data_IF_280590800475
#
_entry.id   IF_280590800475
#
_cell.length_a   1.000
_cell.length_b   1.000
_cell.length_c   1.000
_cell.angle_alpha   90.00
_cell.angle_beta   90.00
_cell.angle_gamma   90.00
#
_symmetry.space_group_name_H-M   'P 1'
#
loop_
_entity.id
_entity.type
_entity.pdbx_description
1 polymer ?
#
# COMPACT_ATOMS: atom_id res chain seq x y z
N UNK A 1 -22.77 -30.96 18.62
CA UNK A 1 -21.04 -30.92 19.40
C UNK A 1 -21.02 -29.74 19.23
N UNK A 2 -20.07 -29.15 19.52
CA UNK A 2 -19.42 -28.35 19.60
C UNK A 2 -18.49 -28.25 19.37
N UNK A 3 -17.51 -28.54 17.89
CA UNK A 3 -15.86 -28.93 18.19
C UNK A 3 -15.33 -27.20 18.55
N UNK A 4 -14.72 -27.65 19.48
CA UNK A 4 -13.61 -26.85 19.94
C UNK A 4 -12.42 -26.81 18.70
N UNK A 5 -12.31 -26.33 17.79
CA UNK A 5 -10.93 -26.25 17.37
C UNK A 5 -9.95 -25.49 17.99
N UNK A 6 -8.68 -25.99 18.37
CA UNK A 6 -7.61 -25.48 19.08
C UNK A 6 -6.94 -24.52 17.62
N UNK A 7 -7.25 -22.96 17.79
CA UNK A 7 -6.40 -22.46 16.73
C UNK A 7 -5.32 -22.89 17.28
N UNK A 8 -4.29 -23.63 16.77
CA UNK A 8 -2.53 -23.46 16.82
C UNK A 8 -2.53 -22.81 15.81
N UNK A 9 -2.73 -21.75 15.72
CA UNK A 9 -1.83 -20.15 14.64
C UNK A 9 -0.10 -20.85 14.93
N UNK A 10 0.50 -21.39 14.89
CA UNK A 10 1.80 -21.87 14.36
C UNK A 10 2.24 -20.15 13.53
N UNK A 11 1.66 -18.91 14.55
CA UNK A 11 2.75 -17.62 14.28
C UNK A 11 3.83 -18.24 14.29
N UNK A 12 4.55 -18.25 13.66
CA UNK A 12 5.96 -17.58 13.71
C UNK A 12 6.13 -16.57 14.04
N UNK A 13 6.44 -16.17 15.55
CA UNK A 13 6.96 -15.55 16.25
C UNK A 13 7.79 -14.88 15.36
N UNK A 14 8.30 -14.31 14.70
CA UNK A 14 9.54 -13.23 14.73
C UNK A 14 9.97 -12.69 16.00
N UNK A 15 10.31 -13.27 17.06
CA UNK A 15 10.69 -12.64 17.74
C UNK A 15 12.06 -11.40 17.57
N UNK A 16 11.34 -9.99 17.04
CA UNK A 16 11.80 -8.96 17.03
C UNK A 16 12.61 -8.85 18.28
N UNK A 17 13.73 -9.15 18.58
CA UNK A 17 14.53 -8.84 19.90
C UNK A 17 14.89 -7.58 19.85
N UNK A 18 14.58 -6.43 20.36
CA UNK A 18 14.35 -5.47 20.62
C UNK A 18 15.81 -4.82 21.00
N UNK A 19 16.91 -5.27 20.31
CA UNK A 19 18.09 -4.81 21.05
C UNK A 19 18.01 -3.06 20.03
N UNK A 20 18.00 -2.39 20.37
CA UNK A 20 18.61 -0.84 20.09
C UNK A 20 20.01 -0.71 20.00
N UNK A 21 20.74 -1.63 19.10
CA UNK A 21 21.77 -1.70 18.12
C UNK A 21 21.80 -0.56 17.26
N UNK A 22 22.41 1.01 17.35
CA UNK A 22 22.64 1.60 16.51
C UNK A 22 22.57 0.78 14.71
N UNK A 23 21.15 0.12 14.23
CA UNK A 23 21.73 -0.79 13.52
C UNK A 23 22.61 0.43 11.83
N UNK A 24 23.47 -0.58 11.93
CA UNK A 24 24.47 0.00 10.45
C UNK A 24 23.92 -0.18 9.46
N UNK A 25 23.55 1.02 8.38
CA UNK A 25 23.44 1.36 7.44
C UNK A 25 24.43 0.44 6.39
N UNK A 26 23.59 -0.40 5.47
CA UNK A 26 24.50 -1.15 4.62
C UNK A 26 25.34 -0.84 3.85
N UNK A 27 26.49 -0.92 3.68
CA UNK A 27 28.06 -0.79 3.32
C UNK A 27 27.86 -1.00 1.76
N UNK A 28 27.62 -0.04 0.63
CA UNK A 28 27.38 -0.11 -0.70
C UNK A 28 28.92 0.15 -1.30
N UNK A 29 30.05 -0.79 -1.25
CA UNK A 29 31.26 -0.85 -1.47
C UNK A 29 31.52 -1.43 -2.96
N UNK A 30 30.31 -1.88 -4.00
CA UNK A 30 30.44 -2.22 -4.95
C UNK A 30 29.16 -1.60 -5.24
N UNK A 31 29.26 -1.95 -7.46
CA UNK A 31 28.37 -1.98 -7.80
C UNK A 31 27.35 -2.53 -8.14
N UNK A 32 27.00 -3.64 -7.54
CA UNK A 32 25.60 -4.27 -7.04
C UNK A 32 25.42 -3.89 -6.23
N UNK A 33 25.78 -3.95 -5.17
CA UNK A 33 25.07 -3.34 -3.61
C UNK A 33 24.27 -1.79 -3.96
N UNK A 34 25.18 -1.22 -4.88
CA UNK A 34 24.89 0.09 -5.25
C UNK A 34 23.85 0.08 -6.49
N UNK A 35 23.51 -0.78 -7.33
CA UNK A 35 22.60 -1.10 -7.80
C UNK A 35 21.15 -1.59 -7.47
N UNK A 36 21.28 -2.76 -6.70
CA UNK A 36 20.16 -3.25 -4.99
C UNK A 36 19.51 -1.83 -4.38
N UNK A 37 20.70 -0.84 -4.02
CA UNK A 37 20.07 0.27 -3.06
C UNK A 37 19.36 1.33 -3.59
N UNK A 38 19.67 1.99 -5.18
CA UNK A 38 18.90 2.28 -5.78
C UNK A 38 17.65 1.47 -6.49
N UNK A 39 17.50 0.62 -6.68
CA UNK A 39 16.16 -0.60 -6.96
C UNK A 39 15.61 -0.45 -6.13
N UNK A 40 15.94 -0.23 -4.32
CA UNK A 40 14.83 -0.22 -3.58
C UNK A 40 14.64 1.05 -3.27
N UNK A 41 14.99 1.93 -3.68
CA UNK A 41 14.80 3.43 -3.74
C UNK A 41 13.43 3.69 -4.35
N UNK A 42 13.62 3.23 -5.47
CA UNK A 42 12.62 3.22 -6.77
C UNK A 42 11.32 2.40 -6.38
N UNK A 43 11.80 1.35 -6.46
CA UNK A 43 10.49 -0.19 -6.37
C UNK A 43 10.24 -0.21 -5.20
N UNK A 44 10.80 0.03 -4.23
CA UNK A 44 10.36 -0.46 -2.79
C UNK A 44 9.27 1.18 -2.29
N UNK A 45 9.55 2.97 -2.69
CA UNK A 45 8.72 3.57 -2.83
C UNK A 45 7.02 2.99 -3.56
N UNK A 46 7.26 2.57 -4.58
CA UNK A 46 6.12 1.63 -5.32
C UNK A 46 5.17 0.79 -4.56
N UNK A 47 6.23 -0.25 -4.24
CA UNK A 47 5.87 -1.14 -3.22
C UNK A 47 4.74 -0.88 -2.11
N UNK A 48 5.98 0.06 -1.11
CA UNK A 48 4.98 0.67 0.07
C UNK A 48 4.52 1.79 -0.04
N UNK A 49 3.75 1.88 -0.53
CA UNK A 49 2.68 3.01 -1.71
C UNK A 49 1.36 1.94 -1.94
N UNK A 50 1.63 1.13 -2.73
CA UNK A 50 0.83 0.01 -2.74
C UNK A 50 0.44 -0.70 -1.67
N UNK A 51 0.97 -1.57 -0.75
CA UNK A 51 0.93 -1.83 0.37
C UNK A 51 0.05 -0.56 1.53
N UNK A 52 0.66 0.36 1.36
CA UNK A 52 -0.22 1.27 1.61
C UNK A 52 -1.54 1.54 1.44
N UNK A 53 -1.62 1.51 0.03
CA UNK A 53 -2.98 1.98 -0.50
C UNK A 53 -4.08 0.40 -0.72
N UNK A 54 -3.61 -1.08 -0.10
CA UNK A 54 -3.96 -1.82 -0.11
C UNK A 54 -4.58 -2.15 1.49
N UNK A 55 -3.81 -1.32 2.52
CA UNK A 55 -4.63 -0.97 3.99
C UNK A 55 -5.22 0.24 3.54
N UNK A 56 -4.74 1.41 3.50
CA UNK A 56 -5.69 2.35 4.13
C UNK A 56 -6.60 2.99 2.86
N UNK A 57 -6.21 2.88 1.79
CA UNK A 57 -7.61 2.68 0.98
C UNK A 57 -8.53 2.38 0.81
N UNK A 58 -8.46 0.62 1.00
CA UNK A 58 -9.34 -0.11 1.00
C UNK A 58 -10.02 -0.31 2.20
N UNK A 59 -9.69 0.16 3.55
CA UNK A 59 -10.28 0.82 4.74
C UNK A 59 -11.36 1.56 4.65
N UNK A 60 -10.50 2.79 4.30
CA UNK A 60 -11.16 3.97 3.60
C UNK A 60 -12.62 3.87 2.59
N UNK A 61 -12.52 2.44 1.30
CA UNK A 61 -13.47 2.58 0.71
C UNK A 61 -14.33 1.29 1.62
N UNK A 62 -14.21 0.57 2.29
CA UNK A 62 -15.02 -0.11 3.05
C UNK A 62 -16.33 0.73 3.89
N UNK A 63 -15.28 1.38 4.62
CA UNK A 63 -16.04 2.48 5.50
C UNK A 63 -16.83 3.75 4.23
N UNK A 64 -16.53 4.48 3.49
CA UNK A 64 -17.55 4.88 2.96
C UNK A 64 -18.73 4.10 2.31
N UNK A 65 -18.42 3.06 1.67
CA UNK A 65 -19.18 1.54 1.42
C UNK A 65 -20.21 1.96 2.22
N UNK A 66 -20.14 1.29 3.46
CA UNK A 66 -20.52 1.05 4.70
C UNK A 66 -21.26 2.60 5.59
N UNK A 67 -20.53 3.92 5.68
CA UNK A 67 -21.67 4.95 5.50
C UNK A 67 -22.63 5.03 4.82
N UNK A 68 -22.49 4.85 3.20
CA UNK A 68 -23.55 5.28 2.33
C UNK A 68 -24.36 4.17 2.20
N UNK A 69 -24.29 2.82 2.79
CA UNK A 69 -25.52 1.56 3.24
C UNK A 69 -26.14 2.37 4.57
N UNK A 70 -25.69 2.52 5.51
CA UNK A 70 -26.12 2.51 6.38
C UNK A 70 -26.93 4.35 6.50
N UNK A 71 -26.12 5.50 5.83
CA UNK A 71 -26.91 6.78 5.60
C UNK A 71 -28.28 6.25 4.90
N UNK A 72 -28.39 5.61 3.77
CA UNK A 72 -29.89 5.12 3.08
C UNK A 72 -30.63 4.78 3.65
N UNK A 73 -30.63 3.92 4.70
CA UNK A 73 -31.32 3.24 5.30
C UNK A 73 -31.59 3.67 6.93
N UNK A 74 -30.97 4.70 7.53
CA UNK A 74 -31.04 5.11 8.71
C UNK A 74 -30.17 6.18 9.21
N UNK A 75 -30.76 6.94 9.96
CA UNK A 75 -30.22 8.17 11.21
C UNK A 75 -29.19 8.08 12.12
N UNK A 76 -28.46 8.51 13.02
CA UNK A 76 -28.39 8.05 14.06
C UNK A 76 -29.01 7.98 15.51
N UNK A 77 -29.76 9.19 15.37
CA UNK A 77 -30.66 8.94 16.21
C UNK A 77 -31.57 7.44 15.93
N UNK A 78 -31.97 7.62 15.26
CA UNK A 78 -32.81 5.96 15.15
C UNK A 78 -31.95 4.98 15.83
N UNK A 79 -30.44 4.30 14.85
CA UNK A 79 -29.82 3.48 15.93
C UNK A 79 -29.52 3.73 17.44
N UNK A 80 -29.34 4.56 17.67
CA UNK A 80 -29.22 5.04 19.62
C UNK A 80 -30.95 4.98 19.67
N UNK A 81 -31.93 5.08 19.57
CA UNK A 81 -32.99 4.58 19.91
C UNK A 81 -33.22 3.07 19.53
N UNK A 82 -32.45 2.32 18.93
CA UNK A 82 -32.43 0.68 18.96
C UNK A 82 -31.17 0.38 19.42
N UNK A 83 -31.47 -0.16 20.59
CA UNK A 83 -29.80 -0.73 21.25
C UNK A 83 -29.39 -2.11 20.25
N UNK A 84 -30.26 -2.89 20.10
CA UNK A 84 -30.38 -4.18 19.67
C UNK A 84 -29.88 -3.69 18.15
N UNK A 85 -29.94 -2.93 17.21
CA UNK A 85 -29.17 -2.40 15.67
C UNK A 85 -30.78 -2.62 14.97
N UNK A 86 -30.23 -1.77 13.67
CA UNK A 86 -31.05 -2.32 12.60
C UNK A 86 -30.55 -3.28 11.62
N UNK A 87 -31.66 -4.02 11.25
CA UNK A 87 -30.96 -4.56 10.23
C UNK A 87 -31.14 -4.09 8.86
N UNK A 88 -30.54 -3.99 8.14
CA UNK A 88 -30.61 -3.57 6.37
C UNK A 88 -30.35 -4.48 5.60
N UNK A 89 -31.21 -4.45 4.80
CA UNK A 89 -30.82 -5.45 3.49
C UNK A 89 -30.30 -5.24 2.86
N UNK A 90 -29.09 -6.24 2.00
CA UNK A 90 -28.39 -5.39 0.46
C UNK A 90 -29.48 -5.44 -0.66
N UNK A 91 -28.89 -4.78 -1.30
CA UNK A 91 -29.52 -4.26 -2.99
C UNK A 91 -29.74 -5.87 -3.20
N UNK A 92 -29.02 -7.00 -3.53
CA UNK A 92 -29.06 -8.51 -4.38
C UNK A 92 -29.74 -9.27 -3.17
N UNK A 93 -28.81 -9.57 -2.31
CA UNK A 93 -29.57 -10.36 -1.13
C UNK A 93 -28.48 -10.48 0.24
N UNK A 94 -28.67 -10.71 1.50
CA UNK A 94 -28.18 -10.57 2.68
C UNK A 94 -28.62 -9.71 3.63
N UNK A 95 -27.89 -9.28 4.33
CA UNK A 95 -28.16 -7.53 5.10
C UNK A 95 -26.73 -7.34 5.81
N UNK A 96 -26.89 -6.25 6.54
CA UNK A 96 -26.13 -5.60 7.66
C UNK A 96 -27.12 -5.47 8.62
N UNK A 97 -26.47 -5.59 10.12
CA UNK A 97 -26.73 -5.40 11.09
C UNK A 97 -25.98 -4.46 12.11
N UNK A 98 -26.88 -3.21 11.36
CA UNK A 98 -26.07 -1.83 12.08
C UNK A 98 -26.26 -1.35 13.67
N UNK A 99 -25.15 -1.02 14.15
CA UNK A 99 -25.73 -0.77 16.02
C UNK A 99 -24.39 0.83 16.08
N UNK A 100 -24.84 2.05 17.16
CA UNK A 100 -24.41 2.69 17.33
C UNK A 100 -24.11 2.27 18.90
N UNK A 101 -22.98 3.10 19.17
CA UNK A 101 -22.69 3.09 20.67
C UNK A 101 -23.23 4.56 21.37
N UNK A 102 -24.10 4.40 22.78
CA UNK A 102 -24.26 4.97 23.47
C UNK A 102 -23.51 6.32 24.35
N UNK A 103 -22.18 5.63 23.76
CA UNK A 103 -20.94 6.58 24.50
C UNK A 103 -20.02 6.98 23.72
N UNK A 104 -19.40 8.31 23.42
CA UNK A 104 -18.47 8.87 22.81
C UNK A 104 -17.63 8.52 23.12
N UNK A 105 -16.31 8.58 22.50
CA UNK A 105 -16.58 8.64 20.96
C UNK A 105 -17.01 7.75 20.42
N UNK A 106 -18.29 7.51 19.34
CA UNK A 106 -19.64 6.79 18.92
C UNK A 106 -18.63 5.76 18.15
N UNK A 107 -18.85 4.33 18.00
CA UNK A 107 -18.61 3.50 17.44
C UNK A 107 -19.81 2.75 16.72
N UNK A 108 -19.71 2.85 15.47
CA UNK A 108 -20.44 2.73 14.53
C UNK A 108 -20.80 1.31 14.30
N UNK A 109 -21.07 -0.05 15.25
CA UNK A 109 -20.68 -1.46 14.36
C UNK A 109 -21.29 -1.93 13.40
N UNK A 110 -21.12 -2.84 12.39
CA UNK A 110 -21.47 -3.36 11.50
C UNK A 110 -21.52 -4.95 11.49
N UNK A 111 -22.38 -5.90 11.40
CA UNK A 111 -22.25 -6.92 11.38
C UNK A 111 -23.04 -7.53 9.84
N UNK A 112 -21.79 -7.86 8.84
CA UNK A 112 -22.12 -7.99 7.40
C UNK A 112 -22.93 -9.53 7.58
N UNK A 113 -23.75 -9.88 6.79
CA UNK A 113 -24.04 -11.29 6.62
C UNK A 113 -24.42 -11.51 5.35
N UNK A 114 -23.24 -12.30 4.53
CA UNK A 114 -23.40 -12.38 3.32
C UNK A 114 -23.97 -11.41 1.89
N UNK A 115 -23.89 -10.39 2.51
CA UNK A 115 -24.32 -8.85 2.39
C UNK A 115 -24.11 -8.95 0.46
N UNK A 116 -24.86 -9.01 -0.56
CA UNK A 116 -24.28 -9.07 -1.72
C UNK A 116 -24.94 -7.14 -2.79
N UNK A 117 -23.93 -6.86 -3.25
CA UNK A 117 -24.41 -5.66 -3.50
C UNK A 117 -23.63 -5.44 -5.12
N UNK A 118 -23.55 -4.31 -5.98
CA UNK A 118 -22.49 -3.84 -6.72
C UNK A 118 -21.99 -2.51 -6.32
N UNK A 119 -21.05 -2.77 -6.61
CA UNK A 119 -19.82 -1.06 -5.97
C UNK A 119 -19.17 -1.26 -7.55
N UNK A 120 -18.95 -0.38 -8.03
CA UNK A 120 -18.32 0.30 -9.64
C UNK A 120 -18.68 -1.04 -10.38
N UNK A 121 -20.11 -1.10 -10.92
CA UNK A 121 -20.60 -2.14 -11.74
C UNK A 121 -19.99 -3.30 -11.49
N UNK A 122 -19.41 -3.83 -10.43
CA UNK A 122 -19.22 -5.19 -10.11
C UNK A 122 -19.78 -6.28 -9.12
N UNK A 123 -20.54 -7.27 -8.56
CA UNK A 123 -21.15 -7.64 -8.07
C UNK A 123 -19.80 -7.81 -7.00
N UNK A 124 -20.16 -7.75 -5.86
CA UNK A 124 -19.17 -8.21 -4.44
C UNK A 124 -20.35 -8.96 -3.02
N UNK A 125 -19.73 -9.64 -2.44
CA UNK A 125 -20.07 -10.15 -1.21
C UNK A 125 -19.16 -9.48 -0.16
N UNK A 126 -19.68 -9.14 0.90
CA UNK A 126 -19.54 -8.95 2.29
C UNK A 126 -20.03 -9.25 3.16
N UNK A 127 -19.13 -9.89 4.21
CA UNK A 127 -19.45 -10.87 5.63
C UNK A 127 -18.74 -10.85 6.66
N UNK A 128 -18.75 -10.83 8.09
CA UNK A 128 -18.18 -10.60 8.83
C UNK A 128 -18.29 -9.08 9.77
N UNK A 129 -17.56 -8.92 10.78
CA UNK A 129 -17.63 -7.42 11.22
C UNK A 129 -16.57 -6.64 10.70
N UNK A 130 -17.40 -5.07 11.39
CA UNK A 130 -16.75 -4.05 10.56
C UNK A 130 -17.00 -2.82 11.99
N UNK A 131 -16.67 -2.20 12.45
CA UNK A 131 -16.13 -0.72 13.38
C UNK A 131 -15.99 0.15 12.60
N UNK A 132 -16.64 1.66 12.86
CA UNK A 132 -16.55 2.84 12.43
C UNK A 132 -16.48 3.81 13.95
N UNK A 133 -15.56 4.74 13.79
CA UNK A 133 -15.05 5.19 15.26
C UNK A 133 -15.69 6.85 14.33
N UNK A 134 -16.41 7.38 14.93
CA UNK A 134 -17.27 8.77 14.41
C UNK A 134 -16.85 9.60 15.71
N UNK A 135 -16.57 11.06 14.78
CA UNK A 135 -16.16 12.15 15.91
C UNK A 135 -17.54 12.77 16.23
N UNK A 136 -18.51 12.31 15.57
CA UNK A 136 -19.84 12.84 15.71
C UNK A 136 -21.00 12.40 15.52
N UNK A 137 -22.20 12.26 15.54
CA UNK A 137 -23.59 11.80 15.03
C UNK A 137 -24.08 12.09 14.02
N UNK A 138 -23.06 11.55 12.94
CA UNK A 138 -23.33 11.84 11.23
C UNK A 138 -22.82 10.59 10.43
N UNK A 139 -23.59 10.68 9.97
CA UNK A 139 -23.05 9.46 8.36
C UNK A 139 -22.34 9.93 7.19
N UNK A 140 -21.89 11.63 7.51
CA UNK A 140 -21.11 12.32 6.76
C UNK A 140 -20.24 12.74 7.11
N UNK A 141 -19.34 11.75 8.21
CA UNK A 141 -18.36 12.35 8.62
C UNK A 141 -17.07 13.19 7.87
N UNK A 142 -16.57 13.85 8.13
CA UNK A 142 -15.07 14.44 7.36
C UNK A 142 -13.94 13.71 8.02
N UNK A 143 -13.93 13.08 8.43
CA UNK A 143 -12.81 12.19 9.47
C UNK A 143 -14.03 10.99 10.48
N UNK A 144 -12.54 10.08 10.03
CA UNK A 144 -12.98 9.32 11.18
C UNK A 144 -11.81 8.97 12.17
N UNK A 145 -12.14 8.36 13.90
CA UNK A 145 -11.31 8.29 14.48
C UNK A 145 -10.53 6.83 14.60
N UNK A 146 -11.35 6.15 13.77
CA UNK A 146 -10.90 3.93 13.76
C UNK A 146 -11.73 3.62 12.89
N UNK A 147 -10.85 2.48 11.49
CA UNK A 147 -11.59 1.56 11.33
C UNK A 147 -11.18 0.46 11.24
N UNK A 148 -11.70 -0.34 11.95
CA UNK A 148 -11.84 -1.77 11.95
C UNK A 148 -12.43 -2.69 11.40
N UNK A 149 -11.86 -3.69 10.07
CA UNK A 149 -12.12 -4.62 9.54
C UNK A 149 -12.07 -5.91 10.32
N UNK A 150 -12.60 -6.83 10.47
CA UNK A 150 -12.85 -7.21 11.53
C UNK A 150 -12.87 -7.45 13.44
N UNK A 151 -12.74 -8.34 13.77
CA UNK A 151 -12.46 -8.05 15.35
C UNK A 151 -11.09 -9.36 15.71
N UNK A 152 -11.27 -9.34 17.00
CA UNK A 152 -10.28 -10.28 17.69
C UNK A 152 -11.02 -11.93 17.50
N UNK A 153 -12.13 -12.24 17.13
CA UNK A 153 -12.70 -13.50 16.78
C UNK A 153 -13.27 -13.53 15.38
N UNK A 154 -13.69 -12.82 14.98
CA UNK A 154 -13.59 -13.06 12.90
C UNK A 154 -13.41 -11.94 12.08
N UNK A 155 -13.02 -12.59 11.03
CA UNK A 155 -12.82 -11.73 9.87
C UNK A 155 -13.72 -10.90 9.07
N UNK A 156 -13.16 -9.54 8.38
CA UNK A 156 -13.98 -9.11 7.33
C UNK A 156 -13.76 -9.73 5.91
N UNK A 157 -14.49 -10.19 5.45
CA UNK A 157 -14.55 -10.60 4.21
C UNK A 157 -15.03 -10.58 3.08
N UNK A 158 -14.53 -10.27 2.29
CA UNK A 158 -14.76 -9.31 0.75
C UNK A 158 -14.53 -10.58 -0.14
N UNK A 159 -15.28 -11.16 -1.10
CA UNK A 159 -15.41 -11.94 -2.35
C UNK A 159 -15.77 -11.03 -3.67
N UNK A 160 -15.57 -11.56 -4.49
CA UNK A 160 -15.81 -10.67 -5.66
C UNK A 160 -15.81 -12.35 -6.42
N UNK A 161 -16.19 -12.04 -7.66
CA UNK A 161 -16.34 -13.14 -9.08
C UNK A 161 -16.58 -12.69 -10.26
N UNK A 162 -15.75 -12.77 -11.39
CA UNK A 162 -15.67 -12.29 -12.66
C UNK A 162 -15.47 -13.17 -13.84
N UNK A 163 -16.79 -13.60 -14.27
CA UNK A 163 -16.56 -14.37 -15.66
C UNK A 163 -16.70 -13.50 -16.92
N UNK A 164 -15.65 -14.20 -17.40
CA UNK A 164 -15.49 -13.86 -18.94
C UNK A 164 -15.33 -15.29 -20.00
N UNK A 165 -15.38 -15.39 -20.94
CA UNK A 165 -15.36 -16.07 -22.11
C UNK A 165 -14.24 -16.95 -21.88
N UNK A 166 -13.10 -16.84 -21.64
CA UNK A 166 -12.05 -17.62 -21.68
C UNK A 166 -11.26 -17.49 -20.34
N UNK A 167 -12.08 -17.37 -19.33
CA UNK A 167 -11.52 -17.05 -17.88
C UNK A 167 -12.35 -17.27 -16.64
N UNK A 168 -12.73 -17.39 -15.41
CA UNK A 168 -13.32 -17.47 -14.12
C UNK A 168 -12.28 -16.51 -12.90
N UNK A 169 -12.78 -15.72 -13.03
CA UNK A 169 -11.52 -15.23 -11.89
C UNK A 169 -12.22 -14.93 -10.91
N UNK A 170 -11.82 -15.28 -9.56
CA UNK A 170 -12.74 -15.41 -8.55
C UNK A 170 -11.75 -15.08 -7.78
N UNK A 171 -11.42 -13.91 -6.16
CA UNK A 171 -10.65 -13.73 -5.59
C UNK A 171 -11.58 -13.34 -4.00
N UNK A 172 -11.01 -13.49 -3.20
CA UNK A 172 -11.40 -13.28 -1.65
C UNK A 172 -10.34 -12.92 -0.95
N UNK A 173 -11.05 -12.09 0.01
CA UNK A 173 -9.73 -11.09 0.74
C UNK A 173 -10.36 -11.05 2.02
N UNK A 174 -9.69 -11.70 3.09
CA UNK A 174 -10.24 -11.27 4.50
C UNK A 174 -8.88 -10.66 5.29
N UNK A 175 -10.06 -9.47 6.10
CA UNK A 175 -9.31 -8.79 6.73
C UNK A 175 -9.38 -8.76 8.37
N UNK A 176 -8.21 -8.47 9.10
CA UNK A 176 -8.41 -8.73 10.46
C UNK A 176 -7.29 -7.44 10.97
N UNK A 177 -8.11 -5.88 10.12
CA UNK A 177 -7.38 -4.28 9.64
C UNK A 177 -7.49 -3.63 10.80
N UNK A 178 -6.60 -2.70 11.50
CA UNK A 178 -7.02 -1.30 12.16
C UNK A 178 -6.67 -0.39 11.84
N UNK A 179 -7.15 0.82 11.35
CA UNK A 179 -6.72 2.30 11.49
C UNK A 179 -7.35 2.97 12.49
N UNK A 180 -6.26 3.87 13.40
CA UNK A 180 -6.73 4.81 14.43
C UNK A 180 -6.10 5.76 13.97
N UNK A 181 -7.08 6.60 14.42
CA UNK A 181 -6.01 8.30 14.61
C UNK A 181 -7.18 9.22 13.95
N UNK A 182 -6.67 9.74 13.06
CA UNK A 182 -7.01 11.22 11.72
C UNK A 182 -7.19 10.64 10.87
N UNK A 183 -8.51 10.29 10.16
CA UNK A 183 -8.21 10.01 8.80
C UNK A 183 -9.68 10.01 8.66
N UNK A 184 -9.00 10.66 7.16
CA UNK A 184 -9.95 11.44 6.24
C UNK A 184 -10.95 11.39 5.36
N UNK A 185 -12.14 10.90 5.44
CA UNK A 185 -13.10 10.58 4.25
C UNK A 185 -13.20 10.67 2.92
N UNK A 186 -13.89 10.02 2.15
CA UNK A 186 -13.94 10.79 0.62
C UNK A 186 -14.67 12.04 0.06
N UNK A 187 -15.56 12.36 1.68
CA UNK A 187 -16.59 13.53 1.62
C UNK A 187 -15.20 14.71 2.24
N UNK A 188 -14.30 14.17 2.51
CA UNK A 188 -12.96 14.95 2.81
C UNK A 188 -12.45 16.03 1.62
N UNK A 189 -12.49 15.14 0.60
CA UNK A 189 -12.06 15.52 -1.15
C UNK A 189 -12.98 15.81 -2.04
N UNK A 190 -13.50 17.51 -1.49
CA UNK A 190 -14.45 18.11 -2.81
C UNK A 190 -14.17 17.87 -3.78
N UNK A 191 -14.90 16.95 -4.80
CA UNK A 191 -14.05 17.37 -6.10
C UNK A 191 -13.99 19.56 -6.92
N UNK A 192 -13.09 19.09 -7.32
CA UNK A 192 -12.59 20.61 -8.14
C UNK A 192 -12.66 21.54 -6.80
N UNK A 193 -12.23 21.63 -5.97
CA UNK A 193 -11.96 22.72 -4.96
C UNK A 193 -10.28 22.58 -4.45
N UNK A 194 -9.71 23.38 -4.61
CA UNK A 194 -8.62 23.63 -4.29
C UNK A 194 -8.56 23.36 -2.65
N UNK A 195 -7.99 22.15 -1.84
CA UNK A 195 -8.11 21.62 -0.82
C UNK A 195 -6.98 20.84 -0.24
N UNK A 196 -6.43 21.41 1.10
CA UNK A 196 -4.99 20.29 1.45
C UNK A 196 -5.84 19.52 2.51
N UNK A 197 -5.73 18.32 2.58
CA UNK A 197 -5.96 17.48 3.40
C UNK A 197 -4.70 16.81 4.47
N UNK A 198 -4.69 17.04 5.40
CA UNK A 198 -3.73 15.88 6.31
C UNK A 198 -4.47 15.03 7.04
N UNK A 199 -3.60 13.75 6.86
CA UNK A 199 -3.95 13.10 7.85
C UNK A 199 -2.74 12.25 8.62
N UNK A 200 -3.45 11.80 9.88
CA UNK A 200 -2.00 10.92 11.27
C UNK A 200 -3.07 9.99 11.55
N UNK A 201 -2.44 8.67 11.11
CA UNK A 201 -2.60 7.43 11.89
C UNK A 201 -2.31 6.37 12.05
N UNK A 202 -2.31 5.47 12.30
CA UNK A 202 -1.43 3.94 12.63
C UNK A 202 -2.30 2.98 12.31
N UNK A 203 -1.46 1.91 11.27
CA UNK A 203 -2.31 0.94 10.43
C UNK A 203 -1.94 -0.50 11.49
N UNK A 204 -2.44 -0.91 11.67
CA UNK A 204 -2.32 -2.39 13.06
C UNK A 204 -2.87 -3.51 12.07
N UNK A 205 -2.20 -4.79 11.90
CA UNK A 205 -3.01 -5.85 11.34
C UNK A 205 -2.66 -6.38 9.94
N UNK A 206 -3.53 -7.40 9.79
CA UNK A 206 -3.26 -7.95 8.26
C UNK A 206 -4.09 -8.57 7.61
N UNK A 207 -4.20 -9.21 5.78
CA UNK A 207 -5.59 -9.27 5.19
C UNK A 207 -4.67 -10.78 5.12
N UNK A 208 -5.23 -11.80 4.22
CA UNK A 208 -5.29 -12.81 3.56
C UNK A 208 -6.07 -12.84 2.52
N UNK A 209 -5.49 -12.77 1.18
CA UNK A 209 -5.94 -12.44 -0.23
C UNK A 209 -5.41 -13.73 -1.00
N UNK A 210 -6.78 -14.07 -1.75
CA UNK A 210 -6.69 -15.29 -2.45
C UNK A 210 -7.11 -14.88 -3.57
N UNK A 211 -6.67 -15.17 -5.21
CA UNK A 211 -7.18 -14.79 -6.57
C UNK A 211 -7.13 -16.47 -7.12
N UNK A 212 -8.24 -16.94 -7.57
CA UNK A 212 -7.63 -17.98 -8.32
C UNK A 212 -8.66 -17.90 -10.03
N UNK A 213 -7.92 -18.00 -10.49
CA UNK A 213 -8.24 -17.66 -12.50
C UNK A 213 -8.23 -19.24 -12.79
N UNK A 214 -9.40 -19.66 -13.07
CA UNK A 214 -9.96 -20.81 -13.78
C UNK A 214 -9.73 -21.03 -15.68
N UNK A 215 -10.04 -21.67 -16.29
CA UNK A 215 -9.56 -21.83 -17.39
C UNK A 215 -10.83 -22.65 -18.02
N UNK A 216 -11.79 -22.10 -18.90
CA UNK A 216 -12.71 -23.23 -19.04
C UNK A 216 -12.39 -24.16 -20.25
N UNK A 217 -11.43 -24.19 -20.78
CA UNK A 217 -10.23 -24.55 -22.10
C UNK A 217 -10.12 -25.71 -21.48
N UNK A 218 -10.03 -25.90 -19.97
CA UNK A 218 -9.15 -26.93 -19.01
C UNK A 218 -7.94 -27.14 -18.78
N UNK A 219 -7.27 -25.86 -19.32
CA UNK A 219 -5.91 -25.33 -18.53
C UNK A 219 -6.04 -25.57 -17.15
N UNK A 220 -4.87 -25.94 -16.30
CA UNK A 220 -4.75 -25.36 -15.00
C UNK A 220 -4.87 -24.27 -14.47
N UNK A 221 -5.28 -24.03 -13.09
CA UNK A 221 -5.73 -22.83 -12.46
C UNK A 221 -4.66 -22.39 -12.28
N UNK A 222 -4.44 -20.69 -12.32
CA UNK A 222 -3.59 -20.09 -11.41
C UNK A 222 -4.22 -19.84 -10.06
N UNK A 223 -3.46 -19.73 -9.24
CA UNK A 223 -3.34 -19.11 -8.08
C UNK A 223 -2.40 -18.08 -7.35
N UNK A 224 -2.92 -17.13 -7.37
CA UNK A 224 -2.51 -16.31 -6.22
C UNK A 224 -2.70 -16.02 -5.07
N UNK A 225 -1.73 -15.91 -4.04
CA UNK A 225 -1.88 -15.66 -2.62
C UNK A 225 -1.05 -14.44 -1.92
N UNK A 226 -1.67 -13.46 -1.74
CA UNK A 226 -0.82 -12.32 -0.57
C UNK A 226 -1.11 -11.91 0.84
N UNK A 227 -0.35 -12.21 1.62
CA UNK A 227 -0.72 -11.65 3.17
C UNK A 227 0.48 -10.54 3.37
N UNK A 228 -0.24 -9.42 3.29
CA UNK A 228 0.55 -8.55 3.96
C UNK A 228 -0.08 -8.60 4.87
N UNK A 229 0.88 -7.86 6.18
CA UNK A 229 0.77 -7.60 7.77
C UNK A 229 1.89 -5.92 8.41
N UNK A 230 0.69 -5.31 8.56
CA UNK A 230 1.08 -3.90 9.44
C UNK A 230 1.68 -4.07 10.82
N UNK A 231 2.14 -3.80 11.33
CA UNK A 231 2.39 -3.39 12.96
C UNK A 231 3.03 -2.30 13.14
N UNK A 232 1.55 -1.60 13.91
CA UNK A 232 1.94 -0.30 14.80
C UNK A 232 2.93 0.60 13.37
N UNK A 233 2.35 0.95 12.34
CA UNK A 233 2.70 1.78 10.87
C UNK A 233 1.64 2.86 11.12
N UNK A 234 2.54 3.75 11.45
CA UNK A 234 2.73 5.04 11.99
C UNK A 234 2.58 5.91 10.46
N UNK A 235 1.77 6.41 10.33
CA UNK A 235 1.46 7.48 8.66
C UNK A 235 0.83 8.58 9.11
N UNK A 236 1.11 9.70 8.15
CA UNK A 236 1.31 11.02 8.25
C UNK A 236 0.93 11.39 6.61
N UNK A 237 -0.24 11.32 6.35
CA UNK A 237 -0.19 12.38 4.83
C UNK A 237 -0.09 13.62 4.94
N UNK A 238 0.18 14.48 3.60
CA UNK A 238 -0.75 15.15 2.83
C UNK A 238 -1.01 15.41 1.50
N UNK A 239 -1.95 15.78 1.11
CA UNK A 239 -2.71 16.16 -0.16
C UNK A 239 -3.39 16.90 -0.07
N UNK A 240 -2.35 17.85 -1.33
CA UNK A 240 -3.30 19.26 -1.94
C UNK A 240 -3.31 19.29 -2.72
N UNK A 241 -4.96 19.57 -3.57
CA UNK A 241 -5.58 19.65 -4.78
C UNK A 241 -5.38 21.31 -4.96
N UNK A 242 -4.10 21.48 -5.64
CA UNK A 242 -4.59 22.82 -6.46
C UNK A 242 -5.11 23.18 -7.79
N UNK A 243 -5.97 24.74 -8.06
CA UNK A 243 -6.30 24.42 -9.71
C UNK A 243 -7.54 23.50 -9.92
N UNK A 244 -8.47 23.60 -9.11
CA UNK A 244 -9.35 22.83 -9.49
C UNK A 244 -9.43 21.45 -10.13
N UNK A 245 -8.13 21.03 -9.30
CA UNK A 245 -7.87 19.66 -9.08
C UNK A 245 -6.68 19.47 -10.69
N UNK A 246 -6.19 20.17 -11.35
CA UNK A 246 -5.21 20.12 -12.36
C UNK A 246 -4.37 20.02 -11.73
N UNK A 247 -3.53 20.25 -10.51
CA UNK A 247 -2.72 19.98 -9.63
C UNK A 247 -2.55 19.26 -8.75
N UNK A 248 -2.42 17.86 -8.14
CA UNK A 248 -2.13 16.46 -7.33
C UNK A 248 -1.05 16.70 -6.38
N UNK A 249 -0.80 17.36 -5.23
CA UNK A 249 0.62 16.91 -4.33
C UNK A 249 0.18 16.16 -3.48
N UNK A 250 0.42 14.47 -3.00
CA UNK A 250 0.19 13.58 -2.55
C UNK A 250 1.88 13.37 -1.58
N UNK A 251 1.58 13.76 -0.48
CA UNK A 251 2.70 13.31 0.39
C UNK A 251 2.17 12.46 1.55
N UNK A 252 3.00 10.84 1.45
CA UNK A 252 3.27 9.81 2.62
C UNK A 252 4.45 10.31 3.39
N UNK A 253 4.01 9.81 4.89
CA UNK A 253 5.43 9.85 5.86
C UNK A 253 5.36 8.69 6.80
N UNK A 254 5.97 7.77 6.21
CA UNK A 254 6.00 6.71 7.68
C UNK A 254 6.81 7.04 8.25
N UNK A 255 6.38 7.27 9.68
CA UNK A 255 6.60 7.87 11.00
C UNK A 255 7.74 6.37 12.16
N UNK A 256 6.98 5.41 11.64
CA UNK A 256 7.32 4.00 11.77
C UNK A 256 7.12 2.49 11.98
N UNK A 257 6.83 1.66 12.66
CA UNK A 257 6.37 0.33 12.14
C UNK A 257 7.14 -0.31 10.89
N UNK A 258 6.34 -1.24 11.08
CA UNK A 258 6.90 -2.59 10.09
C UNK A 258 5.69 -3.00 9.14
N UNK A 259 6.39 -3.38 7.62
CA UNK A 259 5.19 -3.86 7.12
C UNK A 259 6.04 -5.38 6.55
N UNK A 260 5.00 -6.05 6.19
CA UNK A 260 5.55 -7.34 5.91
C UNK A 260 4.81 -8.07 4.56
N UNK A 261 4.99 -9.08 3.43
CA UNK A 261 3.88 -9.63 2.63
C UNK A 261 4.73 -11.06 2.47
N UNK A 262 3.78 -11.60 2.93
CA UNK A 262 4.34 -13.03 2.06
C UNK A 262 3.43 -13.36 0.70
N UNK A 263 4.15 -13.53 -0.39
CA UNK A 263 3.03 -14.07 -1.52
C UNK A 263 3.87 -14.97 -2.27
N UNK A 264 2.69 -15.67 -3.04
CA UNK A 264 2.72 -17.06 -3.60
C UNK A 264 2.04 -17.32 -4.83
N UNK A 265 2.70 -17.71 -5.80
CA UNK A 265 1.89 -17.33 -6.88
C UNK A 265 2.38 -18.98 -8.32
N UNK A 266 1.21 -19.44 -8.74
CA UNK A 266 1.76 -20.68 -9.35
C UNK A 266 2.88 -20.33 -10.58
N UNK A 267 3.63 -20.69 -10.44
CA UNK A 267 4.98 -20.81 -11.26
C UNK A 267 6.21 -19.80 -11.13
N UNK A 268 5.66 -19.23 -9.81
CA UNK A 268 7.15 -18.38 -9.70
C UNK A 268 7.25 -18.50 -7.64
N UNK A 269 6.60 -19.80 -7.38
CA UNK A 269 6.93 -20.20 -6.19
C UNK A 269 6.50 -18.98 -4.95
N UNK A 270 7.05 -19.04 -3.38
CA UNK A 270 6.87 -18.23 -2.42
C UNK A 270 8.24 -17.55 -2.19
N UNK A 271 7.39 -16.24 -1.58
CA UNK A 271 8.48 -15.45 -1.16
C UNK A 271 8.20 -14.34 -0.17
N UNK A 272 8.76 -13.90 0.64
CA UNK A 272 8.47 -12.80 1.52
C UNK A 272 9.14 -11.53 1.40
N UNK A 273 8.76 -10.54 1.87
CA UNK A 273 9.48 -8.95 1.82
C UNK A 273 8.75 -8.17 3.00
N UNK A 274 9.60 -7.93 4.04
CA UNK A 274 9.65 -7.28 5.09
C UNK A 274 10.39 -5.92 4.76
N UNK A 275 9.65 -4.70 5.77
CA UNK A 275 10.23 -3.20 5.47
C UNK A 275 9.62 -2.65 7.16
N UNK A 276 11.11 -1.91 7.56
CA UNK A 276 10.71 -1.03 9.02
C UNK A 276 11.03 -0.20 8.77
N UNK A 277 10.00 1.25 9.20
CA UNK A 277 10.57 2.75 8.37
C UNK A 277 10.76 3.52 9.79
N UNK A 278 11.87 4.83 9.20
CA UNK A 278 12.11 5.39 10.29
C UNK A 278 12.10 6.52 9.37
N UNK A 279 11.18 7.84 9.26
CA UNK A 279 10.82 8.76 8.88
C UNK A 279 10.92 8.64 7.69
N UNK A 280 10.42 7.69 6.88
CA UNK A 280 10.32 6.94 5.38
C UNK A 280 9.43 8.23 4.68
N UNK A 281 9.92 8.80 3.91
CA UNK A 281 8.93 9.75 2.50
C UNK A 281 8.77 9.45 1.57
N UNK A 282 7.48 9.37 0.98
CA UNK A 282 7.46 9.40 -0.67
C UNK A 282 6.63 10.99 -0.63
N UNK A 283 6.90 11.43 -1.63
CA UNK A 283 6.17 12.64 -2.42
C UNK A 283 5.65 12.61 -3.95
N UNK A 284 4.41 12.89 -4.35
CA UNK A 284 4.25 12.51 -5.79
C UNK A 284 3.48 13.82 -5.64
N UNK A 285 4.31 14.87 -7.06
CA UNK A 285 3.22 15.59 -7.81
C UNK A 285 2.84 15.22 -9.04
N UNK A 286 1.70 15.31 -9.05
CA UNK A 286 1.08 15.63 -10.47
C UNK A 286 0.24 16.74 -11.30
N UNK A 287 0.89 17.33 -12.00
CA UNK A 287 0.32 18.55 -13.10
C UNK A 287 -0.37 17.88 -13.85
N UNK A 288 -1.75 17.83 -13.98
CA UNK A 288 -2.23 17.59 -15.35
C UNK A 288 -2.74 18.51 -16.31
N UNK A 289 -2.19 19.59 -16.00
CA UNK A 289 -2.24 20.71 -16.86
C UNK A 289 -1.07 20.47 -17.63
N UNK A 290 0.01 20.25 -17.53
CA UNK A 290 1.16 20.14 -17.84
C UNK A 290 1.63 18.84 -18.49
N UNK A 291 0.99 17.87 -17.97
CA UNK A 291 0.79 16.43 -18.27
C UNK A 291 2.70 15.99 -17.46
N UNK A 292 2.98 17.02 -16.48
CA UNK A 292 4.29 16.15 -15.96
C UNK A 292 3.99 15.64 -14.49
N UNK A 293 5.16 14.82 -13.78
CA UNK A 293 4.79 14.27 -12.59
C UNK A 293 6.79 14.60 -12.09
N UNK A 294 6.08 14.58 -10.75
CA UNK A 294 7.71 14.90 -9.83
C UNK A 294 7.46 13.83 -8.40
N UNK A 295 8.46 12.99 -8.47
CA UNK A 295 8.40 12.54 -7.06
C UNK A 295 10.25 12.24 -6.80
N UNK A 296 9.60 12.03 -5.29
CA UNK A 296 10.74 12.39 -4.63
C UNK A 296 10.46 11.22 -3.23
N UNK A 297 11.97 10.17 -3.29
CA UNK A 297 11.86 9.71 -1.66
C UNK A 297 13.15 10.22 -0.65
N UNK A 298 12.36 10.00 0.34
CA UNK A 298 13.93 10.87 2.03
C UNK A 298 13.54 10.08 2.64
N UNK A 299 14.10 9.94 3.57
CA UNK A 299 14.32 9.33 5.44
C UNK A 299 14.71 7.98 5.11
N UNK A 300 14.44 6.96 6.31
CA UNK A 300 15.48 5.75 6.22
C UNK A 300 14.44 4.43 5.98
N UNK A 301 14.94 3.67 5.97
CA UNK A 301 14.25 1.85 5.45
C UNK A 301 14.85 1.11 5.64
N UNK A 302 14.35 0.45 6.73
CA UNK A 302 15.03 -1.10 6.29
C UNK A 302 14.22 -2.22 5.39
N UNK A 303 15.24 -2.33 4.15
CA UNK A 303 14.22 -3.42 3.63
C UNK A 303 14.82 -5.08 3.86
N UNK A 304 14.01 -5.92 4.03
CA UNK A 304 14.74 -7.77 4.00
C UNK A 304 13.83 -7.83 3.03
N UNK A 305 14.80 -8.23 1.72
CA UNK A 305 14.76 -8.88 0.53
C UNK A 305 14.09 -10.37 0.88
N UNK A 306 13.43 -10.55 -0.16
CA UNK A 306 12.88 -11.70 -0.39
C UNK A 306 14.46 -12.59 -1.26
N UNK A 307 14.52 -14.03 -0.78
CA UNK A 307 15.65 -15.08 -1.52
C UNK A 307 15.44 -14.80 -3.74
N UNK A 308 13.90 -14.65 -3.60
CA UNK A 308 14.14 -14.68 -5.65
C UNK A 308 14.39 -13.47 -5.76
N UNK A 309 14.89 -12.80 -5.44
CA UNK A 309 15.36 -11.17 -6.02
C UNK A 309 17.13 -11.25 -5.51
N UNK A 310 17.55 -12.61 -5.48
CA UNK A 310 19.39 -12.27 -5.16
C UNK A 310 19.36 -13.48 -3.38
N UNK A 311 20.40 -13.96 -4.01
CA UNK A 311 21.23 -14.77 -2.93
C UNK A 311 20.82 -14.53 -1.78
N UNK A 312 20.48 -14.43 -0.64
CA UNK A 312 20.65 -14.04 0.91
C UNK A 312 20.77 -13.16 1.66
N UNK A 313 20.23 -11.83 1.50
CA UNK A 313 20.54 -10.87 2.63
C UNK A 313 21.52 -10.41 2.50
N UNK A 314 22.60 -10.01 1.79
CA UNK A 314 23.30 -9.11 1.49
C UNK A 314 22.89 -8.06 1.07
N UNK A 315 21.72 -7.55 0.42
CA UNK A 315 21.32 -6.54 0.34
C UNK A 315 20.06 -6.52 1.59
N UNK A 316 20.14 -6.66 2.29
CA UNK A 316 18.49 -6.54 3.60
C UNK A 316 19.94 -5.56 4.67
N UNK A 317 18.90 -4.67 4.70
CA UNK A 317 19.15 -3.36 6.07
C UNK A 317 19.01 -2.12 5.52
N UNK A 318 19.50 -1.76 6.60
CA UNK A 318 18.97 0.21 6.25
C UNK A 318 19.58 0.82 5.49
N UNK A 319 18.85 1.57 4.74
CA UNK A 319 19.17 2.31 3.53
C UNK A 319 18.54 3.88 3.85
N UNK A 320 19.52 5.05 3.61
CA UNK A 320 19.38 6.30 3.93
C UNK A 320 18.95 6.50 2.65
N UNK A 321 17.73 7.40 2.02
CA UNK A 321 17.77 7.77 0.99
C UNK A 321 16.92 9.37 1.12
N UNK A 322 17.91 10.11 0.15
CA UNK A 322 17.71 11.59 -0.08
C UNK A 322 17.61 11.68 -1.34
N UNK A 323 16.45 12.27 -2.25
CA UNK A 323 16.60 13.24 -3.39
C UNK A 323 16.56 14.63 -3.44
N UNK A 324 17.74 14.68 -4.41
CA UNK A 324 17.95 16.17 -4.36
C UNK A 324 17.35 16.58 -5.47
N UNK A 325 17.24 16.07 -6.65
CA UNK A 325 16.02 16.55 -7.17
C UNK A 325 15.15 15.50 -7.76
N UNK A 326 13.73 16.04 -8.33
CA UNK A 326 12.82 14.92 -8.50
C UNK A 326 13.11 13.99 -9.47
N UNK A 327 12.64 12.65 -9.36
CA UNK A 327 12.73 11.39 -9.94
C UNK A 327 12.25 11.48 -11.48
N UNK A 328 11.07 11.98 -11.43
CA UNK A 328 10.36 11.62 -12.60
C UNK A 328 10.10 13.35 -13.31
N UNK A 329 9.65 13.28 -14.42
CA UNK A 329 9.55 14.55 -14.76
C UNK A 329 7.95 14.48 -16.20
N UNK A 330 7.97 13.47 -16.74
CA UNK A 330 6.71 12.90 -17.51
C UNK A 330 5.83 12.25 -16.82
N UNK A 331 4.94 12.51 -16.94
CA UNK A 331 3.11 11.85 -16.57
C UNK A 331 3.00 10.08 -16.42
N UNK A 332 4.30 9.69 -16.84
CA UNK A 332 4.57 7.87 -17.39
C UNK A 332 5.26 7.91 -15.57
N UNK A 333 4.34 7.20 -15.07
CA UNK A 333 5.05 6.43 -13.53
C UNK A 333 6.31 5.56 -13.61
N UNK A 334 6.22 4.94 -15.06
CA UNK A 334 7.23 4.02 -14.80
C UNK A 334 8.71 4.43 -15.28
N UNK A 335 8.41 5.54 -15.90
CA UNK A 335 9.78 6.65 -16.69
C UNK A 335 10.53 7.47 -15.49
N UNK A 336 11.78 6.74 -14.80
CA UNK A 336 12.57 7.68 -14.37
C UNK A 336 13.81 8.30 -15.02
N UNK A 337 13.26 9.58 -15.74
CA UNK A 337 13.62 10.06 -16.38
C UNK A 337 14.66 11.66 -16.20
N UNK A 338 14.85 11.69 -15.01
CA UNK A 338 15.29 13.02 -14.61
C UNK A 338 15.62 12.66 -12.93
N UNK A 339 16.62 13.74 -12.52
CA UNK A 339 16.70 13.79 -11.06
C UNK A 339 17.58 12.86 -10.39
N UNK A 340 17.84 13.09 -9.29
CA UNK A 340 18.87 12.94 -8.52
C UNK A 340 18.54 12.42 -7.37
N UNK A 341 19.02 11.11 -7.02
CA UNK A 341 18.81 10.04 -5.87
C UNK A 341 20.18 9.99 -5.10
N UNK A 342 20.49 10.40 -3.82
CA UNK A 342 21.54 9.82 -2.86
C UNK A 342 21.01 8.68 -1.92
N UNK A 343 22.19 7.44 -2.04
CA UNK A 343 22.10 6.54 -0.86
C UNK A 343 22.94 6.17 -0.12
N UNK A 344 22.91 6.27 1.16
CA UNK A 344 23.49 6.22 2.55
C UNK A 344 24.85 6.81 2.35
N UNK A 345 24.85 8.43 1.97
CA UNK A 345 25.46 9.42 1.68
C UNK A 345 27.01 8.60 0.34
N UNK A 346 26.85 7.47 -0.05
CA UNK A 346 27.67 6.63 -0.95
C UNK A 346 27.56 6.74 -2.29
N UNK A 347 26.09 6.44 -2.17
CA UNK A 347 25.86 5.87 -3.84
C UNK A 347 25.21 7.31 -4.18
N UNK A 348 25.05 8.01 -5.31
CA UNK A 348 24.83 9.12 -6.09
C UNK A 348 24.04 8.53 -7.49
N UNK A 349 22.65 8.09 -7.91
CA UNK A 349 21.67 7.86 -8.80
C UNK A 349 21.62 8.80 -9.72
N UNK A 350 22.16 9.35 -10.81
CA UNK A 350 21.09 10.63 -11.92
C UNK A 350 20.37 10.23 -12.88
N UNK A 351 19.57 10.30 -13.37
CA UNK A 351 18.45 9.60 -14.12
C UNK A 351 18.21 11.16 -14.97
N UNK A 352 18.80 10.50 -16.55
CA UNK A 352 18.37 11.11 -17.95
C UNK A 352 17.53 11.33 -18.82
N UNK A 353 16.93 11.52 -19.67
CA UNK A 353 16.08 11.35 -20.70
C UNK A 353 16.73 11.55 -21.94
N UNK A 354 16.87 11.40 -23.09
CA UNK A 354 17.15 11.60 -24.41
C UNK A 354 17.79 13.50 -24.16
N UNK A 355 16.85 14.03 -23.94
CA UNK A 355 16.69 15.60 -23.59
C UNK A 355 17.40 16.08 -22.88
N UNK A 356 17.80 15.32 -22.01
CA UNK A 356 18.65 15.76 -20.45
C UNK A 356 19.95 15.32 -20.15
N UNK A 357 20.63 14.31 -20.62
CA UNK A 357 21.84 13.83 -21.11
C UNK A 357 22.72 14.58 -21.09
N UNK A 358 23.87 15.03 -20.53
CA UNK A 358 25.34 15.32 -20.64
C UNK A 358 26.03 15.55 -21.57
N UNK A 359 26.80 15.96 -22.55
CA UNK A 359 27.23 15.57 -23.85
C UNK A 359 28.52 14.96 -23.01
N UNK A 360 28.76 14.69 -22.34
CA UNK A 360 29.93 13.71 -21.75
C UNK A 360 29.38 12.47 -21.58
N UNK A 361 28.01 12.13 -21.20
CA UNK A 361 27.58 10.88 -21.29
C UNK A 361 27.63 10.42 -22.03
N UNK A 362 27.37 8.98 -22.60
CA UNK A 362 26.70 8.33 -23.74
C UNK A 362 24.56 8.49 -23.91
N UNK A 363 24.65 8.82 -24.89
CA UNK A 363 23.01 9.20 -25.11
C UNK A 363 22.31 8.09 -24.86
N UNK A 364 20.99 7.84 -24.37
CA UNK A 364 20.17 6.61 -24.05
C UNK A 364 19.99 6.11 -25.57
N UNK A 365 19.39 4.98 -25.94
CA UNK A 365 18.95 4.40 -26.88
C UNK A 365 18.01 4.09 -26.40
N UNK A 366 17.65 3.45 -25.38
CA UNK A 366 16.31 2.78 -24.80
C UNK A 366 15.52 3.36 -23.72
N UNK A 367 15.65 4.65 -23.83
CA UNK A 367 14.52 5.82 -23.43
C UNK A 367 15.18 6.78 -22.00
N UNK A 368 16.16 6.03 -21.23
CA UNK A 368 16.68 6.61 -20.36
C UNK A 368 17.77 6.09 -20.50
N UNK A 369 19.10 7.14 -19.52
CA UNK A 369 20.32 6.62 -19.02
C UNK A 369 20.22 6.86 -17.60
N UNK A 370 20.45 5.85 -16.65
CA UNK A 370 20.90 6.01 -15.50
C UNK A 370 22.52 5.98 -15.02
N UNK A 371 23.64 7.36 -14.43
CA UNK A 371 24.34 7.54 -14.19
C UNK A 371 24.52 7.10 -12.90
N UNK A 372 25.21 5.98 -12.39
CA UNK A 372 25.29 5.36 -10.90
C UNK A 372 26.73 5.26 -10.24
N UNK A 373 26.74 6.79 -9.72
CA UNK A 373 28.24 7.01 -9.00
C UNK A 373 28.30 6.49 -7.77
N UNK A 374 29.48 5.47 -7.46
CA UNK A 374 29.48 4.95 -6.17
C UNK A 374 31.05 5.27 -5.43
N UNK A 375 30.88 5.84 -4.15
CA UNK A 375 32.03 6.15 -3.83
C UNK A 375 33.09 5.26 -3.38
N UNK A 376 34.27 5.36 -3.82
CA UNK A 376 35.36 4.84 -3.71
C UNK A 376 35.54 3.61 -4.92
N UNK A 377 34.31 3.26 -5.51
CA UNK A 377 34.34 2.38 -6.39
C UNK A 377 34.42 2.74 -8.07
N UNK A 378 33.45 3.36 -7.99
CA UNK A 378 34.02 4.26 -9.65
C UNK A 378 32.19 4.86 -10.05
N UNK A 379 32.09 4.96 -11.31
CA UNK A 379 30.57 5.28 -11.97
C UNK A 379 30.10 4.25 -13.31
N UNK A 380 29.03 4.11 -13.21
CA UNK A 380 28.40 3.22 -14.45
C UNK A 380 27.64 3.44 -15.09
N UNK A 381 27.10 2.82 -16.11
CA UNK A 381 26.07 3.58 -16.72
C UNK A 381 25.20 2.55 -17.32
N UNK A 382 23.77 2.74 -17.02
CA UNK A 382 22.77 1.96 -17.60
C UNK A 382 21.67 2.48 -18.61
N UNK A 383 21.59 1.99 -19.72
CA UNK A 383 21.01 2.46 -20.87
C UNK A 383 19.87 1.39 -20.92
N UNK A 384 18.53 2.25 -20.55
CA UNK A 384 17.11 0.68 -20.06
C UNK A 384 16.01 2.09 -20.64
N UNK A 385 14.66 0.87 -20.60
CA UNK A 385 13.72 1.23 -20.77
C UNK A 385 13.24 1.41 -19.40
N UNK A 386 13.33 0.92 -18.37
CA UNK A 386 12.96 0.99 -16.83
C UNK A 386 14.02 0.61 -16.18
N UNK A 387 14.41 1.19 -14.77
CA UNK A 387 15.30 1.10 -13.37
C UNK A 387 14.90 -0.04 -12.71
N UNK A 388 14.10 -0.96 -13.00
CA UNK A 388 13.70 -1.93 -12.59
C UNK A 388 14.32 -3.39 -13.57
N UNK A 389 14.32 -3.14 -15.00
CA UNK A 389 15.09 -4.09 -16.15
C UNK A 389 16.13 -4.17 -15.74
N UNK A 390 17.04 -3.08 -15.76
CA UNK A 390 18.53 -2.93 -15.27
C UNK A 390 19.08 -3.26 -14.33
N UNK A 391 18.34 -3.21 -12.89
CA UNK A 391 18.95 -2.83 -11.69
C UNK A 391 18.74 -4.11 -11.45
N UNK A 392 17.43 -5.06 -11.42
CA UNK A 392 17.29 -6.16 -11.13
C UNK A 392 18.62 -7.35 -11.19
N UNK A 393 18.96 -7.15 -12.66
CA UNK A 393 20.32 -7.95 -12.88
C UNK A 393 21.30 -7.83 -12.19
N UNK A 394 21.62 -6.53 -12.35
CA UNK A 394 22.95 -6.38 -12.01
C UNK A 394 22.91 -6.45 -10.32
N UNK A 395 21.97 -6.37 -9.69
CA UNK A 395 21.94 -6.04 -7.90
C UNK A 395 21.85 -7.46 -7.64
N UNK A 396 21.60 -8.81 -8.20
CA UNK A 396 21.83 -10.08 -7.56
C UNK A 396 22.70 -9.85 -7.22
N UNK A 397 23.25 -10.82 -5.80
CA UNK A 397 24.09 -10.77 -4.76
C UNK A 397 24.52 -12.39 -5.74
N UNK A 398 25.65 -12.45 -6.17
CA UNK A 398 26.45 -13.37 -6.35
C UNK A 398 27.08 -13.97 -6.32
N UNK A 399 26.90 -15.04 -5.26
CA UNK A 399 28.10 -15.47 -3.85
C UNK A 399 29.34 -16.39 -4.47
#
# INVERSE_FOLDING_TARGET
MKGFYPRALAGAVLAVVSATATAEFLVLDTEQKAASAVSAGIFTANQVEGLHAAFSGVALDFADLALRVVRAATTPEALLAAPAGVTINCSISGSVKARLTSTSPRALKLQWNDCVLTQYGRVRTFDGPMTLGLPTDNFRPQRLTSIRLGDDTDWFVERRRSEMPDQIDSSQTKYCLSLRGDIPTYDAYPSGIAAVITAAYTVDGYSDYQRVIEFPDGRPATVVTYKPVANNVRVRETRSQIESGMRDDWEIQFLGGTMAGEQSETGFGQWTQAFAFDRYRTRMIIDYAAWTMERSVNGNLKVDWAPVWGSGGCMSGWYSFRTRTPLIRNADLSVYDAGELVVNDSVTARFHSAGTVPADLPAPVNGMLLNLRVKNVGTFNYDVATPSEALVPVGKCVL
#
